data_IF_477967732782
#
_entry.id   IF_477967732782
#
_cell.length_a   1.000
_cell.length_b   1.000
_cell.length_c   1.000
_cell.angle_alpha   90.00
_cell.angle_beta   90.00
_cell.angle_gamma   90.00
#
_symmetry.space_group_name_H-M   'P 1'
#
loop_
_entity.id
_entity.type
_entity.pdbx_description
1 polymer ?
#
# COMPACT_ATOMS: atom_id res chain seq x y z
N UNK A 1 -39.52 -9.94 20.25
CA UNK A 1 -38.91 -8.86 20.85
C UNK A 1 -37.41 -9.53 20.78
N UNK A 2 -36.86 -10.73 21.34
CA UNK A 2 -35.49 -10.81 21.56
C UNK A 2 -34.95 -11.03 20.06
N UNK A 3 -35.83 -11.29 19.18
CA UNK A 3 -34.48 -11.62 17.88
C UNK A 3 -34.95 -10.11 17.14
N UNK A 4 -35.60 -8.94 17.35
CA UNK A 4 -35.13 -7.70 17.04
C UNK A 4 -34.25 -7.33 17.32
N UNK A 5 -34.35 -6.90 18.81
CA UNK A 5 -32.53 -6.67 19.76
C UNK A 5 -31.35 -7.57 19.30
N UNK A 6 -31.33 -9.05 18.64
CA UNK A 6 -30.28 -9.65 17.95
C UNK A 6 -29.88 -9.10 16.95
N UNK A 7 -30.84 -8.43 15.75
CA UNK A 7 -30.73 -7.97 14.82
C UNK A 7 -29.81 -6.95 14.61
N UNK A 8 -30.59 -6.08 15.99
CA UNK A 8 -29.79 -4.61 16.24
C UNK A 8 -28.00 -4.45 16.59
N UNK A 9 -27.65 -5.81 16.84
CA UNK A 9 -26.36 -6.17 17.37
C UNK A 9 -25.46 -6.18 16.33
N UNK A 10 -25.74 -7.40 15.43
CA UNK A 10 -25.20 -7.65 14.14
C UNK A 10 -25.21 -6.63 13.75
N UNK A 11 -26.00 -5.67 13.23
CA UNK A 11 -25.73 -4.53 12.57
C UNK A 11 -25.21 -3.42 13.28
N UNK A 12 -25.41 -3.27 14.32
CA UNK A 12 -24.27 -2.40 15.20
C UNK A 12 -23.15 -2.23 14.65
N UNK A 13 -21.99 -3.38 14.38
CA UNK A 13 -21.02 -3.89 13.79
C UNK A 13 -20.80 -3.31 12.46
N UNK A 14 -21.94 -3.69 11.95
CA UNK A 14 -21.94 -3.26 10.59
C UNK A 14 -22.32 -1.85 10.77
N UNK A 15 -23.12 -0.77 11.11
CA UNK A 15 -23.00 0.21 11.51
C UNK A 15 -22.04 1.09 11.85
N UNK A 16 -20.81 0.68 12.74
CA UNK A 16 -19.63 0.64 12.96
C UNK A 16 -18.83 1.05 11.37
N UNK A 17 -18.68 0.11 10.67
CA UNK A 17 -18.05 -0.33 9.66
C UNK A 17 -17.76 0.49 8.30
N UNK A 18 -19.68 0.66 8.37
CA UNK A 18 -20.20 1.26 6.92
C UNK A 18 -19.89 2.55 7.27
N UNK A 19 -20.15 3.84 8.38
CA UNK A 19 -19.63 4.67 8.11
C UNK A 19 -17.62 5.06 7.80
N UNK A 20 -16.78 4.19 8.73
CA UNK A 20 -15.81 4.38 8.21
C UNK A 20 -15.12 3.92 7.14
N UNK A 21 -16.29 3.23 6.07
CA UNK A 21 -15.76 2.79 4.75
C UNK A 21 -15.81 4.15 3.98
N UNK A 22 -17.38 4.82 4.69
CA UNK A 22 -17.82 5.93 3.96
C UNK A 22 -17.09 7.41 3.95
N UNK A 23 -16.19 7.65 5.17
CA UNK A 23 -15.09 8.14 5.71
C UNK A 23 -16.51 8.94 6.60
N UNK A 24 -17.55 8.53 7.25
CA UNK A 24 -18.28 9.29 8.06
C UNK A 24 -18.35 9.24 9.39
N UNK A 25 -18.59 10.02 10.72
CA UNK A 25 -18.23 9.82 11.88
C UNK A 25 -19.25 8.78 12.37
N UNK A 26 -18.47 8.22 13.71
CA UNK A 26 -18.99 7.50 14.38
C UNK A 26 -20.23 7.91 14.95
N UNK A 27 -21.54 7.08 15.01
CA UNK A 27 -22.84 7.56 15.37
C UNK A 27 -22.98 7.83 17.10
N UNK A 28 -22.60 8.35 17.78
CA UNK A 28 -22.78 9.11 19.33
C UNK A 28 -24.01 7.94 19.98
N UNK A 29 -23.89 6.95 20.87
CA UNK A 29 -24.69 6.13 21.24
C UNK A 29 -24.93 6.49 22.49
N UNK A 30 -25.94 7.06 23.21
CA UNK A 30 -26.35 7.59 24.26
C UNK A 30 -27.30 6.51 24.87
N UNK A 31 -27.26 5.01 24.53
CA UNK A 31 -27.33 4.17 25.64
C UNK A 31 -26.44 3.65 26.86
N UNK A 32 -26.50 3.85 27.42
CA UNK A 32 -25.64 2.92 28.74
C UNK A 32 -25.53 1.56 28.49
N UNK A 33 -24.15 1.06 28.58
CA UNK A 33 -23.76 -0.13 28.02
C UNK A 33 -24.50 -1.47 28.91
N UNK A 34 -25.50 -1.82 28.77
CA UNK A 34 -25.88 -3.11 29.74
C UNK A 34 -25.22 -3.93 30.04
N UNK A 35 -25.17 -5.07 30.53
CA UNK A 35 -24.16 -6.08 31.03
C UNK A 35 -24.11 -6.91 29.13
N UNK A 36 -22.67 -7.24 28.89
CA UNK A 36 -22.79 -7.85 27.59
C UNK A 36 -23.30 -9.27 27.59
N UNK A 37 -24.32 -9.32 26.99
CA UNK A 37 -24.89 -11.02 27.24
C UNK A 37 -23.82 -11.91 27.09
N UNK A 38 -23.94 -13.42 27.92
CA UNK A 38 -22.77 -14.34 27.74
C UNK A 38 -23.45 -15.24 26.39
N UNK A 39 -23.02 -15.63 24.85
CA UNK A 39 -23.61 -15.56 24.08
C UNK A 39 -22.50 -16.61 23.32
N UNK A 40 -23.20 -18.38 22.84
CA UNK A 40 -22.16 -18.85 21.70
C UNK A 40 -23.35 -18.98 20.32
N UNK A 41 -22.98 -18.49 19.66
CA UNK A 41 -23.22 -18.48 18.15
C UNK A 41 -22.46 -19.75 17.29
N UNK A 42 -23.03 -20.86 17.58
CA UNK A 42 -21.75 -22.21 17.22
C UNK A 42 -21.74 -22.03 15.99
N UNK A 43 -22.69 -21.57 14.56
CA UNK A 43 -22.11 -21.46 13.15
C UNK A 43 -23.30 -20.55 12.78
N UNK A 44 -22.57 -19.66 11.88
CA UNK A 44 -23.36 -18.64 11.27
C UNK A 44 -23.12 -18.35 9.54
N UNK A 45 -23.80 -18.64 8.49
CA UNK A 45 -23.59 -18.31 7.29
C UNK A 45 -24.28 -17.78 6.72
N UNK A 46 -23.36 -16.94 6.09
CA UNK A 46 -23.46 -15.85 5.12
C UNK A 46 -23.86 -15.39 3.76
N UNK A 47 -24.74 -15.15 3.09
CA UNK A 47 -24.59 -14.98 1.93
C UNK A 47 -25.73 -13.68 1.52
N UNK A 48 -25.35 -12.68 0.59
CA UNK A 48 -25.58 -12.00 0.14
C UNK A 48 -25.52 -10.95 -1.01
N UNK A 49 -26.28 -11.12 -2.00
CA UNK A 49 -26.02 -10.08 -2.81
C UNK A 49 -25.99 -8.60 -2.96
N UNK A 50 -24.59 -8.16 -3.09
CA UNK A 50 -24.53 -6.46 -2.45
C UNK A 50 -24.15 -5.95 -3.92
N UNK A 51 -24.97 -5.28 -4.50
CA UNK A 51 -25.14 -4.74 -5.91
C UNK A 51 -24.14 -5.94 -7.29
N UNK A 52 -23.53 -6.15 -7.81
CA UNK A 52 -22.98 -7.17 -8.52
C UNK A 52 -22.08 -8.07 -7.77
N UNK A 53 -22.25 -8.08 -6.53
CA UNK A 53 -21.05 -8.80 -5.61
C UNK A 53 -21.60 -9.81 -4.46
N UNK A 54 -21.22 -11.22 -5.22
CA UNK A 54 -22.12 -12.25 -4.26
C UNK A 54 -20.91 -12.21 -2.75
N UNK A 55 -20.92 -11.89 -1.88
CA UNK A 55 -20.48 -12.05 -0.47
C UNK A 55 -20.96 -12.97 0.42
N UNK A 56 -20.18 -14.37 0.71
CA UNK A 56 -20.77 -15.39 1.39
C UNK A 56 -19.71 -15.43 2.91
N UNK A 57 -20.22 -16.08 3.73
CA UNK A 57 -19.38 -15.95 5.07
C UNK A 57 -19.61 -17.54 5.89
N UNK A 58 -18.78 -17.88 5.78
CA UNK A 58 -19.02 -19.31 7.00
C UNK A 58 -17.94 -18.83 8.51
N UNK A 59 -19.15 -18.41 9.73
CA UNK A 59 -18.75 -18.61 10.85
C UNK A 59 -18.63 -19.40 11.88
N UNK A 60 -18.11 -19.59 12.95
CA UNK A 60 -18.24 -20.54 13.98
C UNK A 60 -17.45 -20.20 15.40
N UNK A 61 -18.41 -20.66 16.24
CA UNK A 61 -17.94 -20.14 17.98
C UNK A 61 -17.80 -19.19 18.16
N UNK A 62 -18.57 -17.91 17.26
CA UNK A 62 -19.04 -16.41 17.67
C UNK A 62 -19.36 -16.47 19.21
N UNK A 63 -18.45 -15.82 19.94
CA UNK A 63 -18.83 -15.38 20.87
C UNK A 63 -17.89 -14.57 21.80
N UNK A 64 -17.92 -13.39 22.78
CA UNK A 64 -17.13 -12.77 23.42
C UNK A 64 -16.75 -13.25 24.57
N UNK A 65 -16.70 -14.56 25.36
CA UNK A 65 -16.61 -15.22 26.17
C UNK A 65 -15.62 -16.94 25.95
N UNK A 66 -14.68 -16.48 25.06
CA UNK A 66 -14.27 -17.57 24.39
C UNK A 66 -13.46 -18.44 26.13
N UNK A 67 -13.18 -17.72 26.91
CA UNK A 67 -12.13 -18.00 28.11
C UNK A 67 -13.53 -19.31 28.17
N UNK A 68 -14.34 -18.91 28.36
CA UNK A 68 -15.60 -19.93 29.28
C UNK A 68 -16.14 -20.93 28.34
N UNK A 69 -15.91 -20.85 26.98
CA UNK A 69 -16.29 -21.71 25.32
C UNK A 69 -15.26 -23.11 25.23
N UNK A 70 -14.21 -22.44 25.04
CA UNK A 70 -12.47 -22.80 25.23
C UNK A 70 -12.25 -23.08 23.47
N UNK A 71 -12.67 -22.46 22.37
CA UNK A 71 -12.92 -22.54 21.44
C UNK A 71 -12.51 -21.18 20.49
N UNK A 72 -12.25 -20.71 19.81
CA UNK A 72 -11.46 -19.84 19.35
C UNK A 72 -12.73 -19.24 17.97
N UNK A 73 -13.24 -17.98 17.84
CA UNK A 73 -13.96 -18.03 16.62
C UNK A 73 -13.33 -18.46 15.25
N UNK A 74 -13.59 -18.80 14.60
CA UNK A 74 -13.22 -19.09 13.16
C UNK A 74 -14.31 -18.45 11.86
N UNK A 75 -13.95 -17.89 11.26
CA UNK A 75 -14.62 -17.29 9.74
C UNK A 75 -13.93 -17.25 8.63
N UNK A 76 -14.66 -17.51 7.35
CA UNK A 76 -14.14 -17.51 5.81
C UNK A 76 -15.42 -16.62 5.30
N UNK A 77 -14.44 -15.50 4.61
CA UNK A 77 -15.44 -14.36 4.06
C UNK A 77 -14.73 -14.82 2.22
N UNK A 78 -15.77 -14.82 1.85
CA UNK A 78 -15.24 -14.45 0.24
C UNK A 78 -16.50 -13.62 -0.69
N UNK A 79 -15.67 -12.75 -1.64
CA UNK A 79 -16.61 -11.53 -2.13
C UNK A 79 -16.32 -11.93 -3.44
N UNK A 80 -17.52 -12.08 -4.42
CA UNK A 80 -16.57 -12.22 -5.84
C UNK A 80 -17.65 -11.55 -7.00
N UNK A 81 -17.42 -10.45 -7.36
CA UNK A 81 -18.10 -9.70 -8.81
C UNK A 81 -18.23 -10.42 -9.79
N UNK A 82 -18.88 -10.09 -10.63
CA UNK A 82 -18.90 -10.60 -12.11
C UNK A 82 -17.75 -10.25 -12.87
N UNK A 83 -17.16 -11.18 -12.94
CA UNK A 83 -15.42 -10.87 -13.74
C UNK A 83 -14.33 -11.92 -13.13
N UNK A 84 -13.06 -11.14 -12.82
CA UNK A 84 -12.25 -11.53 -12.46
C UNK A 84 -11.45 -11.07 -10.86
N UNK A 85 -12.75 -10.40 -10.86
CA UNK A 85 -12.48 -9.84 -9.20
C UNK A 85 -13.22 -10.65 -7.76
N UNK A 86 -12.10 -11.00 -7.22
CA UNK A 86 -12.14 -12.03 -5.79
C UNK A 86 -11.38 -11.21 -4.59
N UNK A 87 -12.11 -11.23 -3.52
CA UNK A 87 -11.34 -11.50 -2.29
C UNK A 87 -12.03 -12.78 -1.59
N UNK A 88 -10.85 -13.16 -0.58
CA UNK A 88 -10.98 -14.10 0.20
C UNK A 88 -9.96 -14.06 1.42
N UNK A 89 -10.49 -14.31 2.23
CA UNK A 89 -9.90 -13.94 3.90
C UNK A 89 -10.91 -14.87 4.64
N UNK A 90 -9.93 -15.74 5.73
CA UNK A 90 -9.68 -16.37 6.24
C UNK A 90 -9.38 -16.29 7.72
N UNK A 91 -9.49 -16.76 8.73
CA UNK A 91 -8.57 -16.31 10.26
C UNK A 91 -9.40 -16.86 11.97
N UNK A 92 -8.91 -16.66 12.39
CA UNK A 92 -9.47 -17.16 13.58
C UNK A 92 -8.99 -16.39 14.74
N UNK A 93 -9.84 -16.40 16.01
CA UNK A 93 -9.14 -15.17 16.99
C UNK A 93 -10.07 -15.58 18.26
N UNK A 94 -9.38 -15.60 19.08
CA UNK A 94 -9.25 -15.78 20.43
C UNK A 94 -9.42 -14.96 21.46
N UNK A 95 -10.26 -14.30 22.44
CA UNK A 95 -10.43 -13.29 23.54
C UNK A 95 -10.31 -14.05 24.79
N UNK A 96 -9.68 -13.58 26.00
CA UNK A 96 -8.91 -13.83 26.90
C UNK A 96 -8.94 -12.73 27.85
N UNK A 97 -8.20 -13.25 29.41
CA UNK A 97 -8.05 -11.90 30.43
C UNK A 97 -6.34 -11.77 29.68
N UNK A 98 -5.78 -12.03 29.07
CA UNK A 98 -4.20 -11.53 28.54
C UNK A 98 -4.47 -10.97 27.45
N UNK A 99 -5.41 -10.86 26.59
CA UNK A 99 -5.66 -10.40 25.15
C UNK A 99 -6.24 -10.57 24.54
N UNK A 100 -6.37 -10.00 22.80
CA UNK A 100 -6.54 -10.88 21.72
C UNK A 100 -5.63 -11.39 21.13
N UNK A 101 -5.56 -12.95 20.86
CA UNK A 101 -4.79 -13.46 19.92
C UNK A 101 -5.63 -13.99 18.85
N UNK A 102 -5.48 -13.45 17.46
CA UNK A 102 -5.91 -13.56 16.14
C UNK A 102 -4.79 -14.11 15.25
N UNK A 103 -4.78 -15.29 13.97
CA UNK A 103 -4.76 -15.14 12.70
C UNK A 103 -5.51 -15.22 11.50
N UNK A 104 -5.12 -14.31 10.56
CA UNK A 104 -5.87 -13.60 9.34
C UNK A 104 -4.92 -13.72 8.52
N UNK A 105 -5.63 -14.68 7.05
CA UNK A 105 -5.22 -14.46 5.78
C UNK A 105 -6.21 -13.68 4.89
N UNK A 106 -5.14 -13.32 3.73
CA UNK A 106 -6.27 -12.29 2.92
C UNK A 106 -5.36 -12.17 1.17
N UNK A 107 -6.49 -12.46 0.11
CA UNK A 107 -6.30 -12.30 -0.80
C UNK A 107 -7.11 -11.35 -1.99
N UNK A 108 -6.69 -10.36 -2.67
CA UNK A 108 -7.39 -9.99 -3.36
C UNK A 108 -6.76 -9.82 -4.65
N UNK A 109 -7.70 -10.20 -6.02
CA UNK A 109 -7.42 -10.68 -7.31
C UNK A 109 -8.35 -9.96 -8.36
N UNK A 110 -7.48 -9.36 -9.29
CA UNK A 110 -8.28 -8.86 -10.15
C UNK A 110 -8.86 -7.63 -9.89
N UNK A 111 -8.48 -6.65 -9.00
CA UNK A 111 -9.27 -5.40 -8.72
C UNK A 111 -8.46 -4.21 -9.39
N UNK A 112 -9.63 -3.96 -10.36
CA UNK A 112 -9.48 -2.61 -10.94
C UNK A 112 -9.50 -1.05 -10.19
N UNK A 113 -7.85 -0.90 -10.13
CA UNK A 113 -7.76 0.57 -9.51
C UNK A 113 -8.40 1.62 -10.82
N UNK A 114 -9.03 2.83 -10.65
CA UNK A 114 -9.27 3.85 -11.33
C UNK A 114 -8.89 4.88 -10.57
N UNK A 115 -7.90 5.82 -11.36
CA UNK A 115 -7.89 7.53 -10.75
C UNK A 115 -7.81 7.32 -9.25
N UNK A 116 -6.50 6.41 -8.92
CA UNK A 116 -6.11 7.26 -7.32
C UNK A 116 -4.55 7.81 -7.55
N UNK A 117 -5.06 9.46 -6.25
CA UNK A 117 -3.83 10.08 -6.35
C UNK A 117 -3.13 9.45 -5.41
N UNK A 118 -1.86 9.42 -5.96
CA UNK A 118 -0.54 8.99 -5.11
C UNK A 118 0.39 10.37 -4.64
N UNK A 119 0.00 11.18 -4.40
CA UNK A 119 0.94 12.54 -4.01
C UNK A 119 0.41 13.76 -3.87
N UNK A 120 0.33 14.77 -2.35
CA UNK A 120 0.70 16.03 -1.99
C UNK A 120 1.95 16.57 -2.26
N UNK A 121 2.37 16.20 -3.18
CA UNK A 121 4.40 16.75 -2.98
C UNK A 121 3.96 18.35 -4.46
N UNK A 122 3.96 19.16 -3.76
CA UNK A 122 3.83 20.83 -4.65
C UNK A 122 4.41 20.39 -5.87
N UNK A 123 5.32 19.54 -5.70
CA UNK A 123 6.17 19.74 -7.02
C UNK A 123 6.38 18.53 -7.81
N UNK A 124 5.65 17.32 -7.86
CA UNK A 124 5.59 16.15 -8.33
C UNK A 124 3.97 15.74 -7.81
N UNK A 125 3.49 16.34 -9.22
CA UNK A 125 1.93 15.33 -9.19
C UNK A 125 1.84 14.16 -9.70
N UNK A 126 1.62 13.14 -8.99
CA UNK A 126 1.15 11.38 -9.28
C UNK A 126 -0.21 10.45 -9.11
N UNK A 127 -0.61 9.95 -10.04
CA UNK A 127 -1.48 9.60 -10.04
C UNK A 127 -1.94 7.83 -10.93
N UNK A 128 -2.34 7.27 -10.31
CA UNK A 128 -2.62 5.76 -11.05
C UNK A 128 -4.10 6.21 -11.45
N UNK A 129 -4.07 6.45 -13.04
CA UNK A 129 -5.10 6.23 -14.25
C UNK A 129 -6.04 4.80 -14.16
N UNK A 130 -5.00 3.90 -14.28
CA UNK A 130 -5.56 2.85 -14.13
C UNK A 130 -4.40 1.75 -14.05
N UNK A 131 -4.99 0.71 -12.98
CA UNK A 131 -4.18 -0.27 -12.75
C UNK A 131 -4.97 -1.94 -12.43
N UNK A 132 -4.28 -2.66 -12.52
CA UNK A 132 -4.96 -4.03 -12.02
C UNK A 132 -4.36 -4.83 -11.09
N UNK A 133 -5.07 -4.35 -9.25
CA UNK A 133 -4.24 -4.77 -8.58
C UNK A 133 -4.59 -6.69 -7.78
N UNK A 134 -3.41 -7.10 -7.89
CA UNK A 134 -3.45 -8.12 -6.55
C UNK A 134 -2.65 -8.29 -5.79
N UNK A 135 -3.15 -8.46 -4.58
CA UNK A 135 -2.67 -8.63 -3.16
C UNK A 135 -2.80 -9.96 -2.80
N UNK A 136 -1.90 -9.82 -1.33
CA UNK A 136 -2.62 -10.80 -0.90
C UNK A 136 -1.46 -10.54 0.77
N UNK A 137 -1.82 -11.60 1.86
CA UNK A 137 -1.32 -11.18 2.88
C UNK A 137 -1.15 -11.91 4.20
N UNK A 138 -1.07 -11.58 4.97
CA UNK A 138 -1.41 -12.51 6.88
C UNK A 138 -1.11 -11.61 7.46
N UNK A 139 -1.73 -11.70 9.13
CA UNK A 139 -1.73 -10.82 10.28
C UNK A 139 -1.77 -11.67 11.38
N UNK A 140 -0.82 -11.95 12.09
CA UNK A 140 -0.89 -12.85 13.35
C UNK A 140 -0.73 -11.67 14.03
N UNK A 141 -1.73 -11.92 15.59
CA UNK A 141 -1.86 -11.43 16.91
C UNK A 141 -1.58 -12.21 18.22
N UNK A 142 -0.62 -11.70 18.94
CA UNK A 142 -0.38 -12.61 20.06
C UNK A 142 -0.37 -11.99 21.14
N UNK A 143 -0.96 -11.92 22.54
CA UNK A 143 -1.41 -10.64 23.62
C UNK A 143 -1.18 -9.38 22.99
N UNK A 144 -2.44 -9.18 21.68
CA UNK A 144 -1.85 -7.66 20.90
C UNK A 144 -1.11 -6.83 20.47
N UNK A 145 0.33 -7.76 20.26
CA UNK A 145 1.22 -7.34 19.23
C UNK A 145 0.94 -7.78 18.17
N UNK A 146 0.80 -7.04 17.10
CA UNK A 146 0.46 -7.09 15.33
C UNK A 146 2.22 -7.85 15.13
N UNK A 147 1.75 -8.86 14.60
CA UNK A 147 3.02 -9.52 12.96
C UNK A 147 2.10 -9.15 12.04
N UNK A 148 2.59 -9.13 10.69
CA UNK A 148 1.98 -9.11 9.95
C UNK A 148 3.01 -8.71 8.80
N UNK A 149 2.53 -9.37 7.19
CA UNK A 149 3.32 -8.75 5.87
C UNK A 149 2.10 -9.19 5.00
N UNK A 150 2.38 -8.49 3.96
CA UNK A 150 1.81 -8.67 2.66
C UNK A 150 2.52 -8.36 1.28
N UNK A 151 1.87 -8.69 0.45
CA UNK A 151 2.46 -8.27 -1.09
C UNK A 151 1.63 -7.18 -2.04
N UNK A 152 1.93 -6.18 -2.61
CA UNK A 152 0.74 -5.68 -3.63
C UNK A 152 1.74 -5.67 -4.75
N UNK A 153 0.82 -6.48 -5.94
CA UNK A 153 1.11 -6.62 -7.50
C UNK A 153 0.64 -5.47 -7.96
N UNK A 154 0.88 -4.71 -8.58
CA UNK A 154 -0.07 -3.61 -9.60
C UNK A 154 0.62 -3.95 -10.98
N UNK A 155 -0.71 -4.40 -12.24
CA UNK A 155 -0.21 -4.46 -13.63
C UNK A 155 -0.85 -3.96 -14.09
N UNK A 156 -0.50 -3.56 -15.72
CA UNK A 156 -1.37 -3.01 -16.88
C UNK A 156 -1.29 -1.64 -15.83
N UNK A 157 -0.10 -0.73 -15.19
CA UNK A 157 -0.27 0.12 -14.56
C UNK A 157 -0.28 1.23 -15.92
N UNK A 158 -0.88 2.32 -15.46
CA UNK A 158 -0.69 3.37 -16.57
C UNK A 158 -0.99 4.68 -15.25
N UNK A 159 0.35 5.38 -14.80
CA UNK A 159 0.47 6.36 -14.24
C UNK A 159 0.08 7.61 -14.96
N UNK A 160 -0.28 8.76 -14.54
CA UNK A 160 -0.26 10.23 -15.09
C UNK A 160 0.55 10.78 -14.00
N UNK A 161 1.86 11.75 -14.15
CA UNK A 161 2.76 12.61 -13.31
C UNK A 161 3.05 13.81 -13.95
N UNK A 162 3.37 14.94 -13.06
CA UNK A 162 3.47 16.06 -13.46
C UNK A 162 4.00 16.89 -12.68
N UNK A 163 5.31 17.28 -13.19
CA UNK A 163 6.59 17.82 -12.41
C UNK A 163 6.75 19.53 -12.27
N UNK A 164 6.93 20.10 -11.55
CA UNK A 164 7.16 21.24 -11.50
C UNK A 164 8.35 22.06 -11.86
N UNK A 165 9.55 20.89 -11.93
CA UNK A 165 11.30 21.89 -11.99
C UNK A 165 11.69 20.75 -13.58
N UNK A 166 12.77 20.65 -13.80
CA UNK A 166 13.26 19.76 -14.40
C UNK A 166 14.04 18.43 -13.95
N UNK A 167 13.70 18.10 -12.57
CA UNK A 167 14.03 17.24 -11.88
C UNK A 167 12.85 15.81 -11.59
N UNK A 168 11.63 16.68 -10.75
CA UNK A 168 10.18 16.38 -11.27
C UNK A 168 9.97 15.96 -12.31
N UNK A 169 10.23 16.78 -13.57
CA UNK A 169 9.42 16.44 -14.77
C UNK A 169 10.11 15.28 -15.18
N UNK A 170 11.48 15.30 -15.03
CA UNK A 170 11.99 13.74 -15.22
C UNK A 170 12.06 12.54 -14.71
N UNK A 171 11.67 12.38 -13.21
CA UNK A 171 10.91 11.91 -13.05
C UNK A 171 9.84 11.11 -13.33
N UNK A 172 8.36 12.20 -13.77
CA UNK A 172 7.54 11.90 -13.81
C UNK A 172 7.53 11.38 -15.10
N UNK A 173 8.04 11.68 -16.19
CA UNK A 173 8.17 10.65 -17.40
C UNK A 173 8.74 9.47 -17.61
N UNK A 174 9.57 9.19 -16.32
CA UNK A 174 9.87 7.90 -16.02
C UNK A 174 8.81 6.84 -15.16
N UNK A 175 8.07 8.08 -14.41
CA UNK A 175 6.72 7.24 -13.90
C UNK A 175 5.82 6.84 -14.91
N UNK A 176 5.29 8.06 -15.77
CA UNK A 176 4.43 7.58 -16.67
C UNK A 176 4.96 6.29 -17.59
N UNK A 177 6.10 6.25 -17.67
CA UNK A 177 6.72 4.89 -18.19
C UNK A 177 6.46 3.28 -17.97
N UNK A 178 5.88 3.50 -16.36
CA UNK A 178 5.79 2.72 -15.59
C UNK A 178 4.45 1.42 -15.82
N UNK A 179 5.01 0.23 -16.12
CA UNK A 179 4.20 -0.78 -16.36
C UNK A 179 3.60 -1.54 -15.15
N UNK A 180 4.36 -1.85 -14.40
CA UNK A 180 4.06 -2.79 -12.75
C UNK A 180 4.76 -2.08 -12.23
N UNK A 181 4.16 -2.76 -10.98
CA UNK A 181 4.88 -1.68 -9.02
C UNK A 181 4.45 -3.10 -8.42
N UNK A 182 5.66 -3.47 -7.98
CA UNK A 182 5.57 -4.31 -7.01
C UNK A 182 5.97 -4.02 -5.63
N UNK A 183 5.30 -4.26 -4.28
CA UNK A 183 5.41 -3.37 -3.55
C UNK A 183 5.39 -4.64 -2.16
N UNK A 184 5.34 -4.23 -0.95
CA UNK A 184 5.87 -5.23 0.10
C UNK A 184 4.99 -4.08 1.31
N UNK A 185 3.91 -4.76 2.20
CA UNK A 185 3.88 -4.04 3.28
C UNK A 185 4.37 -5.15 4.39
N UNK A 186 4.69 -4.50 6.10
CA UNK A 186 4.56 -4.80 6.68
C UNK A 186 3.85 -4.28 8.14
N UNK A 187 3.49 -5.02 8.99
CA UNK A 187 2.47 -4.45 9.61
C UNK A 187 3.61 -5.12 11.75
N UNK A 188 3.61 -4.26 12.51
CA UNK A 188 3.98 -4.65 13.69
C UNK A 188 3.64 -3.91 14.61
N UNK A 189 4.00 -4.01 16.10
CA UNK A 189 3.51 -2.93 17.05
C UNK A 189 1.96 -3.54 17.62
N UNK A 190 1.51 -2.52 18.24
CA UNK A 190 0.12 -2.87 19.54
C UNK A 190 -1.47 -2.12 18.80
N UNK A 191 -1.90 -2.81 19.33
CA UNK A 191 -3.48 -3.03 18.50
C UNK A 191 -4.03 -1.39 18.48
N UNK A 192 -3.21 -0.75 19.61
CA UNK A 192 -3.33 0.35 19.70
C UNK A 192 -2.71 1.51 18.75
N UNK A 193 -1.33 1.18 18.72
CA UNK A 193 0.01 1.95 18.04
C UNK A 193 0.69 1.03 17.14
N UNK A 194 -0.73 0.33 15.56
CA UNK A 194 0.68 -0.07 14.82
C UNK A 194 1.92 0.70 14.02
N UNK A 195 2.34 -0.08 13.56
CA UNK A 195 3.69 0.16 12.79
C UNK A 195 3.64 0.28 11.31
N UNK A 196 3.74 0.63 10.07
CA UNK A 196 3.69 0.05 9.27
C UNK A 196 4.77 0.18 8.38
N UNK A 197 5.23 -0.79 7.36
CA UNK A 197 6.53 -0.55 6.43
C UNK A 197 6.39 -1.09 5.49
N UNK A 198 6.32 0.39 4.42
CA UNK A 198 6.38 -0.29 3.25
C UNK A 198 7.28 -0.22 2.29
N UNK A 199 7.91 -0.92 1.29
CA UNK A 199 8.72 -1.22 0.38
C UNK A 199 8.29 -1.24 -0.99
N UNK A 200 8.62 -0.81 -2.10
CA UNK A 200 8.97 -1.23 -3.53
C UNK A 200 10.10 -1.45 -4.34
N UNK A 201 9.76 -2.39 -5.57
CA UNK A 201 10.90 -1.91 -6.74
C UNK A 201 11.09 -0.95 -7.41
N UNK A 202 9.89 0.90 -7.13
CA UNK A 202 10.19 1.22 -7.78
C UNK A 202 11.81 2.54 -8.45
N UNK A 203 12.35 2.49 -7.38
CA UNK A 203 13.63 2.61 -7.48
C UNK A 203 14.64 2.11 -8.67
N UNK A 204 14.50 0.83 -8.43
CA UNK A 204 14.79 -0.23 -9.39
C UNK A 204 14.20 -0.35 -10.83
N UNK A 205 12.99 0.31 -11.23
CA UNK A 205 12.30 0.13 -12.46
C UNK A 205 12.56 1.65 -12.74
N UNK A 206 12.82 2.73 -11.99
CA UNK A 206 13.05 4.28 -12.65
C UNK A 206 14.58 4.03 -12.82
N UNK A 207 15.53 3.24 -11.95
CA UNK A 207 17.05 3.34 -12.74
C UNK A 207 16.64 2.76 -14.04
N UNK A 208 16.25 1.26 -14.32
CA UNK A 208 16.60 0.86 -15.48
C UNK A 208 15.73 1.36 -16.49
N UNK A 209 14.55 2.23 -16.31
CA UNK A 209 13.90 2.72 -17.56
C UNK A 209 14.94 4.13 -17.74
N UNK A 210 15.91 5.02 -16.84
CA UNK A 210 16.47 5.77 -17.22
C UNK A 210 17.40 5.55 -17.90
N UNK A 211 18.10 4.02 -17.22
CA UNK A 211 19.27 3.33 -18.01
C UNK A 211 19.21 2.76 -19.66
N UNK A 212 17.97 2.86 -19.95
CA UNK A 212 17.25 2.28 -21.42
C UNK A 212 17.07 3.38 -22.15
N UNK A 213 16.75 4.56 -21.32
CA UNK A 213 16.89 5.67 -22.30
C UNK A 213 18.60 6.44 -22.94
N UNK A 214 19.22 5.92 -22.03
CA UNK A 214 20.47 6.44 -22.40
C UNK A 214 21.18 5.50 -23.37
N UNK A 215 21.44 4.44 -23.68
CA UNK A 215 21.55 3.37 -24.23
C UNK A 215 21.52 3.69 -25.79
N UNK A 216 20.43 4.53 -26.10
CA UNK A 216 20.41 4.52 -27.80
C UNK A 216 20.79 5.65 -28.24
N UNK A 217 21.42 6.51 -27.63
CA UNK A 217 22.08 7.50 -28.11
C UNK A 217 23.37 8.34 -27.16
N UNK A 218 24.14 7.78 -26.97
CA UNK A 218 25.02 8.17 -25.40
C UNK A 218 25.51 8.82 -25.43
N UNK A 219 26.00 9.79 -26.60
CA UNK A 219 27.20 11.13 -27.00
C UNK A 219 26.36 12.13 -26.46
N UNK A 220 24.94 12.79 -26.87
CA UNK A 220 24.51 13.76 -26.95
C UNK A 220 23.41 13.69 -25.70
N UNK A 221 23.29 12.65 -24.99
CA UNK A 221 22.25 12.76 -24.00
C UNK A 221 23.16 12.69 -22.96
N UNK A 222 24.51 12.52 -23.20
CA UNK A 222 25.25 12.66 -21.99
C UNK A 222 25.35 14.37 -21.84
N UNK A 223 25.80 14.71 -23.24
CA UNK A 223 26.06 16.53 -22.81
C UNK A 223 24.65 16.65 -22.47
N UNK A 224 23.42 16.84 -23.19
CA UNK A 224 22.06 17.08 -22.85
C UNK A 224 22.18 16.59 -21.25
N UNK A 225 22.23 15.62 -20.34
CA UNK A 225 22.51 15.33 -19.37
C UNK A 225 23.26 15.93 -18.17
N UNK A 226 24.33 16.33 -18.86
CA UNK A 226 25.11 17.27 -18.23
C UNK A 226 24.75 18.55 -17.82
N UNK A 227 24.22 18.80 -19.38
CA UNK A 227 23.50 20.49 -19.18
C UNK A 227 22.33 20.73 -18.45
N UNK A 228 21.58 19.44 -18.63
CA UNK A 228 20.12 19.57 -17.18
C UNK A 228 20.79 19.27 -16.21
N UNK A 229 22.08 18.64 -15.68
CA UNK A 229 22.37 18.81 -13.77
C UNK A 229 23.08 20.14 -13.94
N UNK A 230 23.81 20.86 -14.51
CA UNK A 230 24.08 22.60 -14.73
C UNK A 230 23.17 23.15 -14.19
N UNK A 231 21.77 23.08 -15.31
CA UNK A 231 20.83 23.73 -15.02
C UNK A 231 20.11 23.50 -13.64
N UNK A 232 20.04 22.13 -12.53
CA UNK A 232 19.20 21.87 -11.96
C UNK A 232 20.26 22.10 -10.19
N UNK A 233 21.40 22.90 -10.64
CA UNK A 233 22.31 23.46 -9.81
C UNK A 233 21.88 24.72 -9.06
N UNK A 234 20.57 25.34 -9.54
CA UNK A 234 20.04 26.42 -9.31
C UNK A 234 19.47 26.45 -7.84
N UNK A 235 20.50 27.04 -7.06
CA UNK A 235 20.35 27.93 -5.66
C UNK A 235 19.16 27.03 -4.35
N UNK A 236 19.71 26.09 -4.45
CA UNK A 236 18.94 25.16 -3.03
C UNK A 236 19.30 23.94 -2.31
N UNK A 237 20.15 23.26 -3.14
CA UNK A 237 21.00 21.99 -2.14
C UNK A 237 22.66 22.16 -2.32
N UNK A 238 23.28 22.58 -0.83
CA UNK A 238 24.73 22.43 -1.22
C UNK A 238 25.67 20.92 -1.55
N UNK A 239 24.91 20.28 -0.50
CA UNK A 239 25.17 18.66 -0.53
C UNK A 239 25.28 17.98 -2.10
N UNK A 240 23.93 18.36 -2.11
CA UNK A 240 24.19 17.77 -3.95
C UNK A 240 24.20 18.60 -4.73
N UNK A 241 25.08 20.04 -4.93
CA UNK A 241 25.93 20.71 -5.74
C UNK A 241 27.06 19.85 -5.44
N UNK A 242 27.71 19.81 -4.29
CA UNK A 242 28.98 18.84 -3.72
C UNK A 242 29.26 17.74 -4.75
N UNK A 243 28.44 16.63 -4.54
CA UNK A 243 27.93 15.88 -5.23
C UNK A 243 28.38 15.56 -6.62
N UNK A 244 27.62 16.68 -7.10
CA UNK A 244 27.42 16.78 -8.52
C UNK A 244 28.98 17.19 -9.28
N UNK A 245 29.07 18.36 -8.52
CA UNK A 245 30.86 18.95 -8.86
C UNK A 245 31.89 18.05 -8.60
N UNK A 246 31.87 16.81 -7.70
CA UNK A 246 32.79 15.22 -8.03
C UNK A 246 32.20 14.93 -9.12
N UNK A 247 30.85 14.58 -9.59
CA UNK A 247 30.69 13.69 -10.87
C UNK A 247 31.28 14.70 -11.76
N UNK A 248 31.30 15.94 -12.23
CA UNK A 248 31.53 16.50 -13.24
C UNK A 248 33.20 16.57 -13.44
N UNK A 249 33.83 16.65 -12.24
CA UNK A 249 35.72 16.49 -12.00
C UNK A 249 35.52 14.96 -12.23
N UNK A 250 35.08 13.84 -12.11
CA UNK A 250 35.35 12.67 -12.57
C UNK A 250 35.09 12.11 -14.07
N UNK A 251 34.01 12.68 -14.81
CA UNK A 251 33.62 12.78 -16.60
C UNK A 251 34.50 13.22 -16.56
N UNK A 252 34.94 14.51 -16.33
CA UNK A 252 36.28 15.01 -17.10
C UNK A 252 37.61 14.17 -16.91
N UNK A 253 37.40 13.26 -15.86
CA UNK A 253 39.08 12.39 -15.52
C UNK A 253 38.98 11.17 -16.71
N UNK A 254 37.67 10.67 -16.69
CA UNK A 254 36.69 9.04 -16.95
C UNK A 254 36.55 8.87 -18.51
N UNK A 255 36.43 10.11 -19.68
CA UNK A 255 35.72 10.03 -20.62
C UNK A 255 36.01 8.67 -21.41
N UNK A 256 36.67 7.55 -21.15
CA UNK A 256 37.16 6.39 -21.61
C UNK A 256 36.54 4.86 -20.25
N UNK A 257 35.82 5.39 -19.48
CA UNK A 257 35.34 4.51 -18.78
C UNK A 257 33.90 4.76 -18.34
N UNK A 258 32.91 4.20 -19.40
CA UNK A 258 31.62 3.98 -19.34
C UNK A 258 30.73 3.65 -18.42
N UNK A 259 31.21 2.46 -18.06
CA UNK A 259 30.66 2.01 -16.92
C UNK A 259 30.85 2.73 -15.53
N UNK A 260 31.84 3.10 -15.33
CA UNK A 260 32.13 3.84 -14.02
C UNK A 260 31.08 5.01 -14.18
N UNK A 261 31.02 5.69 -15.67
CA UNK A 261 29.75 6.64 -15.35
C UNK A 261 28.51 6.03 -15.16
N UNK A 262 28.47 5.23 -15.49
CA UNK A 262 26.61 4.16 -15.92
C UNK A 262 26.32 4.28 -13.94
N UNK A 263 27.72 3.52 -12.99
CA UNK A 263 27.04 3.35 -12.01
C UNK A 263 27.43 4.47 -11.33
N UNK A 264 28.03 5.91 -11.19
CA UNK A 264 27.49 6.83 -10.42
C UNK A 264 25.93 7.56 -10.96
N UNK A 265 26.26 7.67 -12.54
CA UNK A 265 24.78 7.92 -12.88
C UNK A 265 23.48 7.24 -12.03
N UNK A 266 23.41 5.83 -11.76
CA UNK A 266 22.51 4.97 -11.39
C UNK A 266 22.37 5.58 -9.66
N UNK A 267 23.57 5.14 -9.18
CA UNK A 267 23.59 5.92 -7.88
C UNK A 267 23.01 7.18 -7.36
N UNK A 268 23.29 7.97 -8.19
CA UNK A 268 22.95 9.41 -7.96
C UNK A 268 20.98 9.47 -8.38
N UNK A 269 20.86 9.14 -9.12
CA UNK A 269 19.72 9.19 -9.55
C UNK A 269 18.84 8.16 -8.96
N UNK A 270 18.92 6.79 -8.31
CA UNK A 270 18.48 6.22 -7.19
C UNK A 270 18.59 7.03 -6.08
N UNK A 271 19.24 7.42 -5.63
CA UNK A 271 19.36 8.82 -4.13
C UNK A 271 18.56 9.50 -4.29
N UNK A 272 18.50 10.40 -5.56
CA UNK A 272 17.47 10.94 -6.10
C UNK A 272 16.11 10.63 -5.91
N UNK A 273 15.41 9.28 -6.67
CA UNK A 273 14.41 8.59 -6.63
C UNK A 273 14.03 8.02 -4.99
N UNK A 274 14.66 8.12 -4.61
CA UNK A 274 14.57 7.36 -2.74
C UNK A 274 14.06 8.10 -2.07
N UNK A 275 14.49 9.37 -2.64
CA UNK A 275 13.65 10.47 -1.61
C UNK A 275 12.59 11.15 -1.94
N UNK A 276 12.00 10.77 -3.12
CA UNK A 276 10.94 11.24 -3.82
C UNK A 276 9.89 10.29 -3.29
N UNK A 277 10.14 8.56 -3.52
CA UNK A 277 9.60 7.66 -2.97
C UNK A 277 9.33 7.42 -1.42
N UNK A 278 9.79 7.74 -0.97
CA UNK A 278 9.43 8.27 0.74
C UNK A 278 8.17 8.94 1.03
N UNK A 279 8.46 9.98 0.25
CA UNK A 279 6.76 10.98 0.19
C UNK A 279 5.68 10.70 -0.82
N UNK A 280 6.01 9.38 -1.68
CA UNK A 280 4.96 9.03 -2.50
C UNK A 280 4.39 7.66 -1.67
N UNK A 281 5.31 6.73 -0.86
CA UNK A 281 5.10 5.48 -0.57
C UNK A 281 4.18 5.71 0.62
N UNK A 282 4.56 6.59 1.75
CA UNK A 282 3.99 7.04 3.02
C UNK A 282 3.22 7.58 3.34
N UNK A 283 1.55 7.60 1.86
CA UNK A 283 0.54 8.06 1.84
C UNK A 283 -0.61 6.70 1.47
N UNK A 284 0.14 5.63 0.66
CA UNK A 284 -0.14 4.57 0.50
C UNK A 284 -0.79 3.77 1.74
#
# INVERSE_FOLDING_TARGET
DKAAQYNRYLFSAFDLLVPLLKGGAAPTADEQPGTPLQVLVRQANLSVNWQDTLLTGDWKNITNQHSVFGHPTTFILNAAAEGAQKFATQGQFFMDSDGLDASQTWQIAGLLLDSVSLSDNPRLDASIKQALLAASGSLEITDNMLDGSGTVDLTKLTMAATGSDNLTNAIASLLDSLQQLDMTMNISGTLSAPNFGFSSDLDRQLANAALSSLSASQQDKLNELNSKLQGMVGSQDDNLASELGNISTWMSATQRDEAALQELLQATFKNAVEKQKDKLLNKL
#
